data_IF_978976768638
#
_entry.id   IF_978976768638
#
_cell.length_a   1.000
_cell.length_b   1.000
_cell.length_c   1.000
_cell.angle_alpha   90.00
_cell.angle_beta   90.00
_cell.angle_gamma   90.00
#
_symmetry.space_group_name_H-M   'P 1'
#
loop_
_entity.id
_entity.type
_entity.pdbx_description
1 polymer ?
#
# COMPACT_ATOMS: atom_id res chain seq x y z
N UNK A 1 -43.64 -43.56 22.05
CA UNK A 1 -42.31 -44.21 21.71
C UNK A 1 -42.14 -43.47 20.33
N UNK A 2 -41.36 -42.40 20.23
CA UNK A 2 -40.29 -41.64 20.32
C UNK A 2 -39.89 -42.20 18.31
N UNK A 3 -39.51 -40.81 17.45
CA UNK A 3 -38.31 -41.15 16.53
C UNK A 3 -38.79 -38.88 16.41
N UNK A 4 -37.46 -38.55 17.67
CA UNK A 4 -37.66 -37.16 17.59
C UNK A 4 -36.68 -37.01 16.49
N UNK A 5 -37.37 -35.80 15.49
CA UNK A 5 -36.52 -35.39 14.40
C UNK A 5 -35.74 -34.34 14.93
N UNK A 6 -33.94 -35.34 14.29
CA UNK A 6 -32.96 -34.59 14.53
C UNK A 6 -32.98 -33.83 13.67
N UNK A 7 -33.40 -32.41 13.96
CA UNK A 7 -32.66 -31.17 13.93
C UNK A 7 -31.58 -30.85 13.66
N UNK A 8 -30.88 -31.33 12.55
CA UNK A 8 -29.29 -31.42 11.62
C UNK A 8 -29.02 -29.75 12.10
N UNK A 9 -28.04 -29.46 13.21
CA UNK A 9 -27.27 -28.26 13.14
C UNK A 9 -27.42 -27.62 11.95
N UNK A 10 -27.98 -27.65 10.85
CA UNK A 10 -27.83 -26.79 9.60
C UNK A 10 -26.41 -26.21 9.44
N UNK A 11 -25.54 -26.82 8.22
CA UNK A 11 -24.70 -26.38 7.78
C UNK A 11 -24.44 -25.22 7.12
N UNK A 12 -25.10 -24.12 7.86
CA UNK A 12 -25.06 -22.68 7.35
C UNK A 12 -24.20 -22.03 8.14
N UNK A 13 -23.25 -22.43 8.61
CA UNK A 13 -22.04 -21.74 9.32
C UNK A 13 -20.93 -22.01 8.88
N UNK A 14 -20.43 -22.40 8.20
CA UNK A 14 -19.06 -22.36 7.52
C UNK A 14 -18.68 -22.21 6.03
N UNK A 15 -19.51 -20.69 5.94
CA UNK A 15 -19.11 -19.78 4.65
C UNK A 15 -18.00 -18.87 5.41
N UNK A 16 -16.55 -18.96 4.53
CA UNK A 16 -15.43 -18.23 4.79
C UNK A 16 -16.00 -16.77 4.91
N UNK A 17 -15.76 -16.34 6.58
CA UNK A 17 -16.29 -15.04 6.69
C UNK A 17 -17.15 -14.57 7.46
N UNK A 18 -18.09 -15.64 7.47
CA UNK A 18 -19.31 -15.28 9.12
C UNK A 18 -18.67 -15.68 10.26
N UNK A 19 -18.50 -14.62 10.84
CA UNK A 19 -18.40 -14.49 11.93
C UNK A 19 -19.54 -14.51 13.06
N UNK A 20 -19.58 -15.58 14.00
CA UNK A 20 -20.78 -15.18 15.27
C UNK A 20 -20.47 -13.88 15.23
N UNK A 21 -21.27 -13.37 15.57
CA UNK A 21 -21.42 -12.12 16.25
C UNK A 21 -22.12 -12.10 18.21
N UNK A 22 -22.07 -11.77 18.73
CA UNK A 22 -22.72 -11.78 20.24
C UNK A 22 -24.31 -11.43 19.75
N UNK A 23 -25.10 -11.95 20.23
CA UNK A 23 -26.56 -11.20 20.51
C UNK A 23 -26.90 -9.87 20.85
N UNK A 24 -27.42 -8.99 19.97
CA UNK A 24 -27.35 -7.85 20.13
C UNK A 24 -25.98 -6.95 19.56
N UNK A 25 -25.30 -7.53 18.58
CA UNK A 25 -24.32 -6.70 17.51
C UNK A 25 -25.01 -6.08 16.00
N UNK A 26 -26.38 -6.39 15.94
CA UNK A 26 -27.17 -6.53 14.40
C UNK A 26 -26.54 -4.85 14.32
N UNK A 27 -26.63 -3.98 15.00
CA UNK A 27 -25.97 -2.37 14.95
C UNK A 27 -24.58 -2.22 14.12
N UNK A 28 -23.48 -3.22 14.66
CA UNK A 28 -22.40 -3.14 13.89
C UNK A 28 -22.29 -3.91 12.18
N UNK A 29 -23.25 -4.66 12.03
CA UNK A 29 -23.16 -5.44 10.51
C UNK A 29 -24.37 -4.22 9.51
N UNK A 30 -24.87 -3.58 10.49
CA UNK A 30 -26.00 -2.50 9.67
C UNK A 30 -25.11 -1.39 9.79
N UNK A 31 -24.04 -1.24 10.59
CA UNK A 31 -23.14 0.34 10.52
C UNK A 31 -21.91 -0.14 9.44
N UNK A 32 -21.33 -1.00 9.07
CA UNK A 32 -20.67 -1.73 8.18
C UNK A 32 -21.18 -1.29 6.84
N UNK A 33 -21.91 -1.99 6.53
CA UNK A 33 -22.73 -2.20 5.79
C UNK A 33 -23.21 -0.94 4.95
N UNK A 34 -23.69 0.07 5.57
CA UNK A 34 -23.59 1.48 5.51
C UNK A 34 -22.57 2.14 4.98
N UNK A 35 -21.49 2.03 5.79
CA UNK A 35 -20.61 2.31 5.46
C UNK A 35 -19.64 1.78 4.00
N UNK A 36 -19.96 0.60 3.95
CA UNK A 36 -19.55 0.02 2.33
C UNK A 36 -20.23 0.72 1.21
N UNK A 37 -21.30 0.66 1.67
CA UNK A 37 -22.28 1.61 0.60
C UNK A 37 -21.71 2.98 0.21
N UNK A 38 -21.76 3.38 1.38
CA UNK A 38 -21.92 4.88 1.26
C UNK A 38 -20.18 5.34 0.58
N UNK A 39 -19.10 4.76 0.95
CA UNK A 39 -17.48 4.88 0.76
C UNK A 39 -17.53 4.20 -0.72
N UNK A 40 -18.20 3.18 -1.18
CA UNK A 40 -18.09 2.24 -1.94
C UNK A 40 -18.31 3.22 -3.33
N UNK A 41 -19.58 3.82 -3.00
CA UNK A 41 -19.71 4.87 -4.63
C UNK A 41 -18.47 6.28 -4.55
N UNK A 42 -17.85 6.63 -3.20
CA UNK A 42 -16.99 7.85 -3.63
C UNK A 42 -15.75 7.14 -3.81
N UNK A 43 -15.49 5.64 -3.24
CA UNK A 43 -14.05 5.43 -3.93
C UNK A 43 -13.03 5.19 -4.79
N UNK A 44 -14.16 4.99 -6.16
CA UNK A 44 -13.15 5.15 -7.14
C UNK A 44 -12.35 6.01 -7.41
N UNK A 45 -13.80 7.60 -6.94
CA UNK A 45 -13.04 8.68 -7.45
C UNK A 45 -11.68 9.31 -7.05
N UNK A 46 -11.49 8.91 -5.44
CA UNK A 46 -11.13 9.40 -4.78
C UNK A 46 -9.30 8.83 -4.86
N UNK A 47 -9.70 7.12 -4.94
CA UNK A 47 -8.26 6.26 -5.70
C UNK A 47 -8.03 6.79 -6.98
N UNK A 48 -8.83 7.17 -7.90
CA UNK A 48 -8.16 7.66 -9.75
C UNK A 48 -7.50 8.42 -9.15
N UNK A 49 -7.64 9.51 -7.99
CA UNK A 49 -7.23 11.36 -8.11
C UNK A 49 -5.94 10.66 -6.76
N UNK A 50 -5.86 9.75 -5.87
CA UNK A 50 -4.79 9.60 -5.01
C UNK A 50 -3.37 9.28 -5.84
N UNK A 51 -4.02 8.50 -7.05
CA UNK A 51 -2.98 7.72 -7.56
C UNK A 51 -2.23 8.29 -8.39
N UNK A 52 -3.39 9.29 -9.60
CA UNK A 52 -2.68 10.21 -10.21
C UNK A 52 -1.27 11.71 -9.50
N UNK A 53 -2.26 12.00 -8.07
CA UNK A 53 -1.42 12.95 -7.74
C UNK A 53 0.02 12.29 -7.22
N UNK A 54 -0.26 11.12 -6.76
CA UNK A 54 0.88 10.05 -5.98
C UNK A 54 2.12 9.54 -7.45
N UNK A 55 1.19 9.24 -8.73
CA UNK A 55 2.42 9.25 -9.41
C UNK A 55 3.26 10.73 -10.09
N UNK A 56 2.60 11.73 -10.36
CA UNK A 56 2.99 12.97 -10.23
C UNK A 56 4.08 13.35 -9.48
N UNK A 57 3.81 13.30 -8.51
CA UNK A 57 4.86 13.62 -7.01
C UNK A 57 6.12 12.57 -7.36
N UNK A 58 5.86 11.68 -7.19
CA UNK A 58 7.11 10.56 -6.87
C UNK A 58 7.40 10.50 -8.15
N UNK A 59 6.96 10.91 -9.80
CA UNK A 59 8.05 11.26 -10.73
C UNK A 59 8.58 12.73 -10.57
N UNK A 60 8.07 13.62 -10.39
CA UNK A 60 8.93 15.17 -9.72
C UNK A 60 10.32 14.55 -8.99
N UNK A 61 10.04 13.64 -7.78
CA UNK A 61 10.98 13.31 -6.90
C UNK A 61 11.95 12.59 -7.82
N UNK A 62 11.99 11.37 -8.85
CA UNK A 62 12.80 11.03 -9.75
C UNK A 62 13.72 12.16 -10.23
N UNK A 63 12.53 12.81 -11.06
CA UNK A 63 13.68 13.92 -11.66
C UNK A 63 14.45 14.73 -10.99
N UNK A 64 13.98 14.97 -10.12
CA UNK A 64 14.91 16.22 -9.07
C UNK A 64 15.95 15.73 -8.45
N UNK A 65 16.08 14.24 -8.11
CA UNK A 65 17.06 13.29 -7.49
C UNK A 65 18.07 13.21 -8.77
N UNK A 66 17.39 12.46 -9.49
CA UNK A 66 18.21 12.30 -11.08
C UNK A 66 19.18 12.97 -11.36
N UNK A 67 19.26 13.92 -11.14
CA UNK A 67 20.00 15.49 -11.44
C UNK A 67 21.76 14.87 -10.88
N UNK A 68 22.45 15.28 -11.67
CA UNK A 68 23.75 14.61 -11.46
C UNK A 68 24.64 14.81 -10.45
N UNK A 69 24.13 16.67 -10.29
CA UNK A 69 25.01 17.02 -8.88
C UNK A 69 24.39 16.45 -7.71
N UNK A 70 23.21 15.90 -7.68
CA UNK A 70 23.19 15.28 -6.62
C UNK A 70 22.91 14.17 -6.12
N UNK A 71 23.93 12.86 -6.87
CA UNK A 71 24.06 11.50 -6.42
C UNK A 71 24.81 11.50 -5.12
N UNK A 72 23.73 11.09 -4.37
CA UNK A 72 24.25 10.19 -3.09
C UNK A 72 23.75 9.17 -2.63
N UNK A 73 23.91 8.54 -1.83
CA UNK A 73 23.67 6.78 -1.95
C UNK A 73 22.21 7.00 -0.85
N UNK A 74 21.75 8.02 -0.38
CA UNK A 74 20.49 8.38 -0.04
C UNK A 74 19.62 9.00 -0.84
N UNK A 75 20.18 9.58 -1.70
CA UNK A 75 19.50 10.14 -3.17
C UNK A 75 18.54 8.80 -4.20
N UNK A 76 20.10 8.33 -4.01
CA UNK A 76 19.98 6.65 -5.01
C UNK A 76 18.59 5.95 -4.83
N UNK A 77 18.45 6.11 -3.08
CA UNK A 77 17.56 4.88 -2.32
C UNK A 77 15.77 5.98 -2.27
N UNK A 78 16.18 7.15 -1.64
CA UNK A 78 14.95 8.29 -2.05
C UNK A 78 14.32 8.06 -3.75
N UNK A 79 15.47 7.81 -4.59
CA UNK A 79 14.58 7.66 -6.06
C UNK A 79 14.14 5.93 -6.36
N UNK A 80 14.68 5.31 -5.44
CA UNK A 80 14.24 3.64 -5.21
C UNK A 80 12.92 3.75 -4.77
N UNK A 81 12.55 4.36 -3.53
CA UNK A 81 11.20 4.32 -3.04
C UNK A 81 10.62 5.14 -4.10
N UNK A 82 10.40 5.85 -4.76
CA UNK A 82 9.46 7.04 -5.54
C UNK A 82 9.38 5.87 -7.11
N UNK A 83 10.58 5.15 -7.67
CA UNK A 83 9.84 3.94 -8.42
C UNK A 83 9.13 3.15 -8.12
N UNK A 84 9.09 2.84 -6.97
CA UNK A 84 8.31 1.43 -6.59
C UNK A 84 7.23 2.11 -6.37
N UNK A 85 6.77 3.24 -5.69
CA UNK A 85 5.23 3.93 -5.69
C UNK A 85 4.94 4.24 -6.95
N UNK A 86 5.98 4.80 -8.00
CA UNK A 86 5.00 4.72 -8.90
C UNK A 86 4.84 4.09 -9.84
N UNK A 87 5.05 2.24 -9.65
CA UNK A 87 4.46 0.97 -9.99
C UNK A 87 3.54 0.60 -9.59
N UNK A 88 3.46 0.49 -8.08
CA UNK A 88 2.24 0.64 -7.21
C UNK A 88 1.04 1.16 -7.60
N UNK A 89 1.44 2.68 -8.05
CA UNK A 89 0.53 3.73 -8.14
C UNK A 89 -0.44 3.55 -9.02
N UNK A 90 0.35 3.35 -10.47
CA UNK A 90 0.54 2.90 -11.38
C UNK A 90 -0.47 1.40 -12.10
N UNK A 91 -0.43 0.62 -11.20
CA UNK A 91 -0.63 -0.80 -11.19
C UNK A 91 -2.06 -0.82 -10.48
N UNK A 92 -2.48 0.17 -9.27
CA UNK A 92 -3.73 0.10 -8.89
C UNK A 92 -4.43 0.83 -9.68
N UNK A 93 -4.22 1.85 -10.50
CA UNK A 93 -4.69 2.97 -11.31
C UNK A 93 -5.52 2.23 -12.65
N UNK A 94 -4.94 1.28 -12.59
CA UNK A 94 -5.18 0.69 -14.06
C UNK A 94 -6.54 -0.69 -13.39
N UNK A 95 -6.35 -1.08 -12.17
CA UNK A 95 -7.20 -1.96 -11.28
C UNK A 95 -8.76 -0.91 -11.25
N UNK A 96 -8.33 0.10 -10.43
CA UNK A 96 -9.27 0.90 -10.07
C UNK A 96 -10.41 1.70 -11.63
N UNK A 97 -9.88 2.03 -12.43
CA UNK A 97 -9.87 2.08 -13.92
C UNK A 97 -11.17 0.90 -14.41
N UNK A 98 -10.24 -0.30 -14.50
CA UNK A 98 -11.03 -1.12 -15.35
C UNK A 98 -11.64 -1.92 -14.58
N UNK A 99 -11.43 -2.46 -13.38
CA UNK A 99 -12.55 -3.19 -12.09
C UNK A 99 -13.86 -2.11 -11.95
N UNK A 100 -13.11 -0.96 -10.91
CA UNK A 100 -14.22 -0.50 -10.27
C UNK A 100 -14.97 1.11 -10.91
N UNK A 101 -14.31 0.94 -12.51
CA UNK A 101 -15.67 2.64 -13.28
C UNK A 101 -16.32 1.90 -14.28
N UNK A 102 -15.41 0.50 -15.04
CA UNK A 102 -15.47 0.57 -16.37
C UNK A 102 -16.07 -1.31 -16.70
N UNK A 103 -15.84 -2.09 -15.39
CA UNK A 103 -17.00 -3.04 -15.38
C UNK A 103 -17.98 -2.68 -14.60
N UNK A 104 -17.92 -2.00 -13.63
CA UNK A 104 -19.45 -1.52 -12.85
C UNK A 104 -19.97 -1.30 -13.47
N UNK A 105 -19.97 -0.10 -14.65
CA UNK A 105 -20.22 0.26 -15.86
C UNK A 105 -21.15 -0.45 -16.83
N UNK A 106 -20.79 -1.67 -17.06
CA UNK A 106 -20.87 -2.51 -18.31
C UNK A 106 -21.17 -3.73 -18.16
N UNK A 107 -20.76 -3.87 -16.64
CA UNK A 107 -21.64 -5.97 -16.73
C UNK A 107 -21.21 -6.91 -17.16
N UNK A 108 -20.31 -6.37 -18.67
CA UNK A 108 -20.14 -7.71 -19.11
C UNK A 108 -19.33 -8.70 -18.47
N UNK A 109 -19.68 -9.93 -19.82
CA UNK A 109 -18.88 -11.53 -19.29
C UNK A 109 -17.25 -10.87 -19.51
N UNK A 110 -16.80 -10.29 -20.46
CA UNK A 110 -16.06 -10.22 -21.53
C UNK A 110 -14.82 -9.08 -19.87
N UNK A 111 -15.23 -8.62 -19.65
CA UNK A 111 -14.31 -7.71 -18.34
C UNK A 111 -13.98 -8.61 -17.25
N UNK A 112 -14.14 -9.65 -17.22
CA UNK A 112 -14.04 -11.35 -15.93
C UNK A 112 -13.11 -11.96 -16.84
N UNK A 113 -12.65 -11.41 -17.94
CA UNK A 113 -12.03 -12.75 -18.37
C UNK A 113 -10.06 -13.31 -17.70
N UNK A 114 -9.79 -14.46 -18.31
CA UNK A 114 -9.02 -15.27 -17.52
C UNK A 114 -7.37 -13.99 -17.70
N UNK A 115 -7.79 -13.09 -18.53
CA UNK A 115 -6.54 -12.48 -18.73
C UNK A 115 -6.48 -11.08 -17.43
N UNK A 116 -7.86 -10.84 -17.48
CA UNK A 116 -8.33 -9.66 -16.41
C UNK A 116 -8.01 -10.36 -14.69
N UNK A 117 -8.02 -11.87 -14.42
CA UNK A 117 -7.78 -12.36 -12.92
C UNK A 117 -6.76 -12.27 -13.14
N UNK A 118 -5.37 -12.86 -14.16
CA UNK A 118 -4.35 -13.30 -13.89
C UNK A 118 -3.52 -11.85 -14.01
N UNK A 119 -4.26 -10.52 -14.64
CA UNK A 119 -3.60 -9.08 -14.40
C UNK A 119 -4.14 -8.99 -12.61
N UNK A 120 -4.94 -9.01 -12.24
CA UNK A 120 -5.67 -8.53 -10.99
C UNK A 120 -4.27 -9.54 -9.78
N UNK A 121 -4.20 -11.10 -9.95
CA UNK A 121 -3.20 -11.64 -9.18
C UNK A 121 -2.09 -11.38 -8.90
N UNK A 122 -1.62 -10.42 -10.14
CA UNK A 122 -0.09 -9.97 -10.26
C UNK A 122 0.36 -9.02 -9.44
N UNK A 123 -1.20 -8.14 -9.93
CA UNK A 123 -0.92 -6.28 -9.26
C UNK A 123 -1.01 -6.85 -7.89
N UNK A 124 -1.71 -7.94 -7.19
CA UNK A 124 -1.78 -8.00 -5.66
C UNK A 124 -0.82 -8.46 -5.20
N UNK A 125 -0.08 -9.27 -5.62
CA UNK A 125 1.38 -9.38 -5.39
C UNK A 125 2.52 -8.94 -5.21
N UNK A 126 2.20 -8.30 -6.31
CA UNK A 126 3.50 -6.66 -7.41
C UNK A 126 3.41 -5.63 -6.25
N UNK A 127 1.98 -5.20 -5.73
CA UNK A 127 1.68 -4.22 -4.97
C UNK A 127 2.41 -4.09 -3.51
N UNK A 128 2.11 -5.30 -2.81
CA UNK A 128 2.91 -5.98 -1.77
C UNK A 128 4.09 -6.44 -1.46
N UNK A 129 4.76 -6.31 -2.90
CA UNK A 129 5.95 -6.64 -2.97
C UNK A 129 6.48 -5.18 -2.50
N UNK A 130 6.06 -5.06 -3.47
CA UNK A 130 6.81 -3.24 -3.56
C UNK A 130 6.98 -2.08 -2.74
N UNK A 131 5.28 -2.43 -1.68
CA UNK A 131 5.03 -1.52 -0.75
C UNK A 131 6.35 -2.15 0.29
N UNK A 132 6.20 -2.87 0.76
CA UNK A 132 7.92 -3.95 1.51
C UNK A 132 8.46 -3.22 0.93
N UNK A 133 9.02 -3.31 -0.17
CA UNK A 133 10.30 -2.92 -0.86
C UNK A 133 10.29 -1.48 -0.02
N UNK A 134 9.63 -0.33 -0.25
CA UNK A 134 9.93 0.93 -0.64
C UNK A 134 10.04 0.99 0.99
N UNK A 135 9.31 0.42 2.30
CA UNK A 135 9.29 -0.18 3.76
C UNK A 135 11.05 0.14 3.98
N UNK A 136 11.10 -1.29 3.47
CA UNK A 136 12.65 -1.47 3.68
C UNK A 136 13.66 -0.31 3.26
N UNK A 137 13.62 0.04 2.18
CA UNK A 137 14.46 1.09 1.47
C UNK A 137 14.26 2.32 2.49
N UNK A 138 13.03 2.73 3.07
CA UNK A 138 13.08 3.47 3.82
C UNK A 138 13.59 3.62 5.17
N UNK A 139 13.86 2.35 5.78
CA UNK A 139 14.52 1.89 6.56
C UNK A 139 16.45 2.12 6.33
N UNK A 140 16.08 1.56 5.48
CA UNK A 140 18.07 1.26 5.37
C UNK A 140 18.51 2.73 4.47
N UNK A 141 17.29 4.13 4.43
CA UNK A 141 17.66 5.15 4.13
C UNK A 141 17.75 5.74 6.15
N UNK A 142 17.16 5.35 6.73
CA UNK A 142 16.96 5.89 8.40
C UNK A 142 18.62 5.41 8.63
N UNK A 143 19.32 4.13 8.57
CA UNK A 143 19.93 3.45 8.91
C UNK A 143 21.72 4.44 8.31
N UNK A 144 21.28 4.79 7.34
CA UNK A 144 22.76 5.66 6.94
C UNK A 144 22.73 6.95 7.45
N UNK A 145 21.41 7.72 7.53
CA UNK A 145 21.37 8.94 8.07
C UNK A 145 22.04 9.15 9.49
N UNK A 146 21.76 7.90 10.36
CA UNK A 146 22.09 7.66 11.06
C UNK A 146 23.71 7.50 11.36
N UNK A 147 24.47 6.60 11.09
CA UNK A 147 25.71 6.27 10.53
C UNK A 147 26.26 7.80 9.88
N UNK A 148 25.82 8.40 9.28
CA UNK A 148 26.33 10.20 9.02
C UNK A 148 26.57 11.11 9.76
N UNK A 149 25.51 11.11 10.54
CA UNK A 149 25.45 11.66 12.14
C UNK A 149 26.66 11.73 13.18
N UNK A 150 26.53 9.82 13.36
CA UNK A 150 27.61 9.74 13.89
C UNK A 150 28.69 10.07 13.65
N UNK A 151 29.06 9.53 13.01
CA UNK A 151 30.77 10.19 11.71
C UNK A 151 30.82 11.38 11.98
N UNK A 152 29.63 12.58 11.66
CA UNK A 152 30.22 14.19 11.93
C UNK A 152 30.51 14.13 13.37
N UNK A 153 29.76 13.68 14.35
CA UNK A 153 30.03 14.26 15.73
C UNK A 153 30.80 13.89 16.18
N UNK A 154 31.72 12.77 15.94
CA UNK A 154 33.09 11.93 16.75
C UNK A 154 34.34 12.97 15.45
N UNK A 155 34.08 13.35 14.28
CA UNK A 155 35.29 14.07 13.51
C UNK A 155 35.16 15.74 14.31
N UNK A 156 34.03 16.50 14.65
CA UNK A 156 33.86 17.55 15.48
C UNK A 156 34.67 17.30 16.63
N UNK A 157 34.06 16.13 17.43
CA UNK A 157 34.98 16.28 18.72
C UNK A 157 36.67 15.70 18.45
N UNK A 158 37.57 15.10 17.30
CA UNK A 158 38.34 15.01 17.32
C UNK A 158 39.14 16.22 17.01
N UNK A 159 38.50 17.23 16.05
CA UNK A 159 38.84 18.70 15.46
C UNK A 159 39.02 19.40 17.04
N UNK A 160 37.68 19.73 17.92
CA UNK A 160 37.72 20.38 19.10
C UNK A 160 39.05 20.22 20.34
N UNK A 161 39.27 18.82 20.06
CA UNK A 161 40.31 18.52 21.08
C UNK A 161 42.06 18.37 20.40
N UNK A 162 42.04 18.90 18.99
CA UNK A 162 43.21 18.83 18.53
C UNK A 162 43.46 20.56 18.55
N UNK A 163 42.19 21.46 18.74
CA UNK A 163 42.44 22.59 19.09
C UNK A 163 42.99 22.86 20.04
N UNK A 164 42.41 22.22 20.95
CA UNK A 164 42.66 22.58 22.32
C UNK A 164 43.77 21.95 23.50
N UNK A 165 44.29 21.08 22.54
CA UNK A 165 45.87 20.26 22.63
C UNK A 165 47.23 21.42 22.16
N UNK A 166 46.43 22.29 20.85
CA UNK A 166 47.35 23.68 20.77
C UNK A 166 47.82 24.26 21.07
N UNK A 167 47.12 25.00 22.24
CA UNK A 167 47.35 25.99 23.36
C UNK A 167 47.64 25.29 24.81
#
# INVERSE_FOLDING_TARGET
MNEGDGGEPELALCEIGSVPLPDGADWLIAGVAGFQAGYGELHPYLAVALCIAGMLMNFITVVVLTRPSMISPVNVLLCAVAVCDIIVMGSYLVFVVHFLLAAASRCLASDYSYAWALFTMFHAHASVIFHATSIWLTVSLAQIRFLQLEGLQSGLQQTYLADLLLF
#
